data_IF_775223867671
#
_entry.id   IF_775223867671
#
_cell.length_a   1.000
_cell.length_b   1.000
_cell.length_c   1.000
_cell.angle_alpha   90.00
_cell.angle_beta   90.00
_cell.angle_gamma   90.00
#
_symmetry.space_group_name_H-M   'P 1'
#
loop_
_entity.id
_entity.type
_entity.pdbx_description
1 polymer ?
#
# COMPACT_ATOMS: atom_id res chain seq x y z
N UNK A 1 -0.75 -33.79 9.69
CA UNK A 1 -1.55 -32.77 9.96
C UNK A 1 -3.11 -33.97 9.76
N UNK A 2 -4.27 -33.27 9.57
CA UNK A 2 -5.52 -33.48 8.97
C UNK A 2 -5.94 -33.02 7.05
N UNK A 3 -5.77 -33.47 6.74
CA UNK A 3 -6.43 -32.63 5.22
C UNK A 3 -7.83 -32.16 5.14
N UNK A 4 -8.83 -31.56 4.91
CA UNK A 4 -9.72 -31.65 4.92
C UNK A 4 -10.18 -30.27 3.31
N UNK A 5 -11.03 -30.78 2.88
CA UNK A 5 -11.57 -30.40 1.17
C UNK A 5 -12.28 -29.32 1.85
N UNK A 6 -12.05 -28.07 0.55
CA UNK A 6 -12.94 -27.47 0.47
C UNK A 6 -13.91 -26.92 -0.76
N UNK A 7 -14.81 -26.86 -0.55
CA UNK A 7 -15.82 -26.73 -1.81
C UNK A 7 -16.60 -25.73 -2.26
N UNK A 8 -16.52 -25.01 -2.89
CA UNK A 8 -16.66 -23.80 -3.49
C UNK A 8 -17.58 -23.21 -4.56
N UNK A 9 -18.82 -22.82 -5.07
CA UNK A 9 -19.90 -22.67 -6.29
C UNK A 9 -18.94 -21.25 -6.46
N UNK A 10 -18.54 -21.09 -7.63
CA UNK A 10 -18.04 -19.71 -8.27
C UNK A 10 -18.45 -19.44 -9.70
N UNK A 11 -18.88 -18.21 -10.03
CA UNK A 11 -18.73 -18.01 -11.81
C UNK A 11 -18.01 -18.72 -12.58
N UNK A 12 -18.27 -19.50 -13.51
CA UNK A 12 -17.92 -20.26 -14.41
C UNK A 12 -16.31 -18.71 -15.21
N UNK A 13 -17.26 -17.99 -15.91
CA UNK A 13 -16.28 -17.08 -16.48
C UNK A 13 -15.32 -15.96 -15.43
N UNK A 14 -15.45 -15.87 -14.00
CA UNK A 14 -14.67 -15.64 -12.65
C UNK A 14 -13.34 -16.36 -12.74
N UNK A 15 -13.49 -17.98 -12.72
CA UNK A 15 -13.06 -19.05 -12.45
C UNK A 15 -11.63 -19.06 -13.28
N UNK A 16 -12.50 -18.83 -14.51
CA UNK A 16 -11.77 -18.90 -16.10
C UNK A 16 -10.63 -17.76 -15.92
N UNK A 17 -10.94 -16.59 -15.84
CA UNK A 17 -10.63 -14.95 -15.82
C UNK A 17 -8.86 -14.99 -14.71
N UNK A 18 -9.51 -15.92 -12.73
CA UNK A 18 -8.56 -16.51 -12.51
C UNK A 18 -7.47 -17.20 -13.17
N UNK A 19 -7.86 -18.22 -13.27
CA UNK A 19 -7.09 -19.23 -13.60
C UNK A 19 -6.15 -18.94 -15.04
N UNK A 20 -6.46 -18.35 -15.97
CA UNK A 20 -5.44 -17.17 -16.96
C UNK A 20 -4.77 -16.41 -16.02
N UNK A 21 -4.87 -15.53 -14.98
CA UNK A 21 -4.15 -14.83 -14.50
C UNK A 21 -3.27 -15.55 -13.77
N UNK A 22 -3.58 -16.54 -12.36
CA UNK A 22 -2.68 -17.36 -11.56
C UNK A 22 -1.47 -18.21 -12.96
N UNK A 23 -1.98 -18.82 -13.73
CA UNK A 23 -1.02 -19.54 -14.97
C UNK A 23 0.48 -18.24 -15.10
N UNK A 24 -0.18 -17.28 -15.63
CA UNK A 24 0.62 -16.15 -16.15
C UNK A 24 1.79 -16.19 -14.67
N UNK A 25 1.39 -16.32 -13.22
CA UNK A 25 2.03 -16.12 -12.36
C UNK A 25 2.72 -17.44 -12.10
N UNK A 26 2.72 -18.17 -12.38
CA UNK A 26 3.54 -19.50 -12.24
C UNK A 26 2.66 -20.30 -10.82
N UNK A 27 1.16 -20.25 -10.74
CA UNK A 27 0.33 -20.83 -9.59
C UNK A 27 -0.82 -21.32 -10.14
N UNK A 28 -1.46 -22.36 -9.50
CA UNK A 28 -2.67 -23.18 -9.74
C UNK A 28 -3.49 -22.68 -8.47
N UNK A 29 -4.46 -22.62 -9.00
CA UNK A 29 -5.89 -22.06 -7.90
C UNK A 29 -5.76 -22.46 -6.99
N UNK A 30 -5.50 -24.10 -6.16
CA UNK A 30 -5.55 -24.52 -5.01
C UNK A 30 -4.26 -23.61 -4.69
N UNK A 31 -2.77 -23.39 -4.64
CA UNK A 31 -1.82 -22.63 -4.31
C UNK A 31 -2.35 -21.56 -3.95
N UNK A 32 -2.55 -20.79 -5.04
CA UNK A 32 -3.16 -19.23 -4.84
C UNK A 32 -4.35 -19.15 -3.48
N UNK A 33 -5.14 -20.28 -3.56
CA UNK A 33 -6.20 -20.14 -2.25
C UNK A 33 -5.58 -20.17 -1.18
N UNK A 34 -4.48 -21.22 -1.01
CA UNK A 34 -3.38 -21.30 0.26
C UNK A 34 -2.96 -20.11 0.52
N UNK A 35 -2.10 -19.74 -0.39
CA UNK A 35 -1.46 -18.51 -0.04
C UNK A 35 -2.43 -17.18 0.67
N UNK A 36 -3.59 -17.20 -0.30
CA UNK A 36 -4.53 -16.47 0.63
C UNK A 36 -4.99 -16.60 2.17
N UNK A 37 -5.34 -17.72 2.60
CA UNK A 37 -5.43 -18.45 3.29
C UNK A 37 -4.84 -17.92 4.63
N UNK A 38 -3.20 -18.52 4.02
CA UNK A 38 -2.06 -18.18 4.93
C UNK A 38 -1.74 -16.71 5.39
N UNK A 39 -2.07 -16.01 4.05
CA UNK A 39 -2.15 -14.31 4.49
C UNK A 39 -3.02 -14.02 5.69
N UNK A 40 -4.49 -14.31 5.48
CA UNK A 40 -5.27 -14.13 6.44
C UNK A 40 -5.27 -14.19 8.10
N UNK A 41 -4.93 -15.98 7.90
CA UNK A 41 -4.31 -16.08 9.26
C UNK A 41 -3.36 -15.06 10.05
N UNK A 42 -2.31 -14.93 9.23
CA UNK A 42 -1.04 -14.11 9.76
C UNK A 42 -1.28 -12.23 9.99
N UNK A 43 -2.20 -12.19 9.15
CA UNK A 43 -2.41 -10.41 9.48
C UNK A 43 -3.73 -10.42 10.21
N UNK A 44 -4.92 -11.41 10.24
CA UNK A 44 -5.28 -11.25 11.40
C UNK A 44 -7.02 -10.25 10.62
N UNK A 45 -6.78 -10.26 8.97
CA UNK A 45 -7.47 -9.52 7.67
C UNK A 45 -7.81 -10.17 7.41
N UNK A 46 -8.72 -9.61 5.98
CA UNK A 46 -8.44 -9.54 4.33
C UNK A 46 -7.61 -8.77 3.67
N UNK A 47 -7.03 -9.96 2.98
CA UNK A 47 -5.35 -9.64 2.96
C UNK A 47 -5.72 -8.71 1.13
N UNK A 48 -6.49 -7.97 1.29
CA UNK A 48 -6.84 -6.48 -0.03
C UNK A 48 -8.24 -6.27 0.75
N UNK A 49 -7.61 -4.63 0.43
CA UNK A 49 -9.17 -3.80 1.22
C UNK A 49 -10.10 -3.76 0.69
N UNK A 50 -11.24 -3.69 1.30
CA UNK A 50 -12.74 -3.74 1.20
C UNK A 50 -13.23 -2.42 1.34
N UNK A 51 -13.25 -1.76 -0.30
CA UNK A 51 -14.14 -0.59 -0.35
C UNK A 51 -14.85 -0.78 -1.94
N UNK A 52 -16.02 0.39 -1.84
CA UNK A 52 -16.28 0.93 -2.88
C UNK A 52 -15.89 0.98 -4.09
N UNK A 53 -14.60 2.36 -3.40
CA UNK A 53 -13.64 2.98 -4.25
C UNK A 53 -12.77 2.20 -4.87
N UNK A 54 -12.32 2.59 -6.27
CA UNK A 54 -11.92 1.60 -6.69
C UNK A 54 -10.21 1.32 -6.11
N UNK A 55 -9.85 0.05 -6.14
CA UNK A 55 -8.59 -0.36 -5.65
C UNK A 55 -6.88 0.48 -6.58
N UNK A 56 -7.06 1.00 -7.02
CA UNK A 56 -6.40 2.15 -7.93
C UNK A 56 -5.69 3.15 -6.62
N UNK A 57 -6.21 2.40 -5.35
CA UNK A 57 -4.91 2.47 -4.04
C UNK A 57 -3.94 3.33 -4.45
N UNK A 58 -4.16 5.19 -3.92
CA UNK A 58 -3.33 6.39 -3.76
C UNK A 58 -2.52 7.01 -4.69
N UNK A 59 -3.80 6.89 -6.23
CA UNK A 59 -3.49 8.22 -6.91
C UNK A 59 -3.88 9.22 -6.33
N UNK A 60 -2.88 9.84 -5.44
CA UNK A 60 -2.93 11.59 -5.41
C UNK A 60 -3.56 12.12 -6.49
N UNK A 61 -4.73 13.06 -6.43
CA UNK A 61 -5.44 13.17 -7.38
C UNK A 61 -4.33 14.17 -8.10
N UNK A 62 -4.15 14.26 -9.51
CA UNK A 62 -3.53 15.03 -10.67
C UNK A 62 -3.80 16.30 -9.96
N UNK A 63 -3.87 16.89 -9.31
CA UNK A 63 -3.90 18.69 -7.75
C UNK A 63 -3.19 18.01 -6.61
N UNK A 64 -2.76 16.80 -6.32
CA UNK A 64 -2.42 16.29 -5.26
C UNK A 64 -0.96 16.01 -5.71
N UNK A 65 -0.57 15.41 -6.86
CA UNK A 65 0.68 15.27 -7.09
C UNK A 65 1.19 16.54 -7.61
N UNK A 66 0.96 17.46 -8.14
CA UNK A 66 1.12 18.87 -8.46
C UNK A 66 1.93 19.79 -7.57
N UNK A 67 0.98 19.78 -6.52
CA UNK A 67 1.33 20.34 -5.12
C UNK A 67 2.24 19.70 -4.54
N UNK A 68 2.78 18.26 -4.23
CA UNK A 68 3.64 17.54 -3.61
C UNK A 68 4.67 18.04 -4.69
N UNK A 69 4.61 18.04 -5.79
CA UNK A 69 6.08 18.21 -7.21
C UNK A 69 6.49 19.61 -7.00
N UNK A 70 5.02 20.89 -6.73
CA UNK A 70 5.58 22.01 -6.44
C UNK A 70 5.88 22.74 -5.20
N UNK A 71 5.71 21.58 -4.45
CA UNK A 71 6.48 22.12 -2.81
C UNK A 71 7.81 21.52 -2.71
N UNK A 72 8.50 20.11 -3.57
CA UNK A 72 9.14 19.46 -3.44
C UNK A 72 10.65 20.52 -4.29
N UNK A 73 9.74 21.27 -5.45
CA UNK A 73 10.54 22.55 -6.16
C UNK A 73 10.90 23.78 -5.26
N UNK A 74 10.12 24.32 -4.60
CA UNK A 74 10.18 25.23 -3.85
C UNK A 74 11.14 25.15 -2.63
N UNK A 75 10.76 24.08 -1.72
CA UNK A 75 11.90 23.59 -0.85
C UNK A 75 13.27 23.38 -1.84
N UNK A 76 13.96 23.27 -2.41
CA UNK A 76 15.27 23.15 -3.16
C UNK A 76 15.71 24.80 -3.67
N UNK A 77 14.68 25.86 -3.28
CA UNK A 77 14.85 27.47 -3.42
C UNK A 77 15.85 27.37 -1.87
N UNK A 78 16.85 27.56 -1.65
CA UNK A 78 17.32 28.32 -0.60
C UNK A 78 17.07 29.64 0.01
N UNK A 79 16.29 30.37 -1.09
CA UNK A 79 15.40 32.14 -0.70
C UNK A 79 14.41 31.89 0.03
N UNK A 80 13.71 30.36 -0.30
CA UNK A 80 12.41 30.01 0.45
C UNK A 80 12.34 29.43 1.43
N UNK A 81 13.17 28.87 2.03
CA UNK A 81 13.32 28.54 3.18
C UNK A 81 12.52 28.93 4.42
N UNK A 82 11.87 29.10 4.78
CA UNK A 82 11.39 29.98 6.21
C UNK A 82 11.20 28.70 7.33
N UNK A 83 11.93 29.04 8.06
CA UNK A 83 11.55 28.48 9.55
C UNK A 83 12.85 29.03 10.02
N UNK A 84 12.86 29.23 11.67
CA UNK A 84 13.56 30.36 12.66
C UNK A 84 15.07 30.17 12.47
N UNK A 85 15.48 28.72 11.93
CA UNK A 85 16.89 28.11 12.17
C UNK A 85 17.51 28.22 11.10
N UNK A 86 19.01 29.39 12.18
CA UNK A 86 19.68 29.68 11.31
C UNK A 86 20.93 28.55 10.79
N UNK A 87 20.48 27.41 11.54
CA UNK A 87 21.43 26.18 11.19
C UNK A 87 21.15 24.91 11.20
N UNK A 88 21.80 23.77 11.28
CA UNK A 88 21.24 22.48 11.36
C UNK A 88 21.49 22.09 12.24
N UNK A 89 21.87 22.96 13.53
CA UNK A 89 22.41 22.24 14.46
C UNK A 89 20.74 22.93 15.61
N UNK A 90 20.26 23.61 15.19
CA UNK A 90 19.42 24.49 15.55
C UNK A 90 17.79 23.61 15.63
N UNK A 91 18.14 22.83 13.93
CA UNK A 91 17.20 22.28 13.71
C UNK A 91 17.23 21.01 14.33
N UNK A 92 18.37 20.13 14.37
CA UNK A 92 18.32 18.97 15.28
C UNK A 92 17.48 19.23 16.69
N UNK A 93 18.27 20.32 17.80
CA UNK A 93 17.57 20.52 18.79
C UNK A 93 15.87 20.52 18.84
N UNK A 94 15.59 21.35 18.30
CA UNK A 94 14.28 21.37 17.73
C UNK A 94 13.37 19.87 17.54
N UNK A 95 14.09 19.44 16.81
CA UNK A 95 13.57 17.76 16.07
C UNK A 95 13.57 17.00 17.73
N UNK A 96 14.75 17.31 18.73
CA UNK A 96 14.81 16.49 19.94
C UNK A 96 14.03 16.94 20.88
N UNK A 97 13.21 18.17 20.95
CA UNK A 97 12.44 18.55 21.68
C UNK A 97 11.36 17.92 21.25
N UNK A 98 10.73 17.62 20.43
CA UNK A 98 9.55 17.37 19.75
C UNK A 98 9.31 15.61 20.34
N UNK A 99 10.33 15.04 20.70
CA UNK A 99 10.42 13.92 20.95
C UNK A 99 10.04 13.22 22.48
N UNK A 100 10.49 14.06 23.01
CA UNK A 100 10.29 14.33 24.40
C UNK A 100 8.93 14.57 25.30
N UNK A 101 7.85 14.26 23.77
CA UNK A 101 6.44 14.70 24.12
C UNK A 101 5.68 13.31 24.30
#
# INVERSE_FOLDING_TARGET
MAIKNIQLRIDEGLKNSAEIVLEELGLDMPTALRLFLKKVVKTKAIPFRISLEDESGESFTRAQIREILASRKEARDPAKLSGPFKSLQETQGFLDSLKQK
#
